data_IF_098738333373
#
_entry.id   IF_098738333373
#
_cell.length_a   1.000
_cell.length_b   1.000
_cell.length_c   1.000
_cell.angle_alpha   90.00
_cell.angle_beta   90.00
_cell.angle_gamma   90.00
#
_symmetry.space_group_name_H-M   'P 1'
#
loop_
_entity.id
_entity.type
_entity.pdbx_description
1 polymer ?
#
# COMPACT_ATOMS: atom_id res chain seq x y z
N UNK A 1 -43.43 -65.67 2.00
CA UNK A 1 -43.03 -65.78 0.77
C UNK A 1 -43.65 -64.56 -0.24
N UNK A 2 -42.73 -64.47 -1.04
CA UNK A 2 -42.98 -62.52 -1.57
C UNK A 2 -44.08 -62.13 -2.05
N UNK A 3 -44.28 -60.76 -2.06
CA UNK A 3 -44.86 -60.07 -2.01
C UNK A 3 -45.24 -59.56 -3.42
N UNK A 4 -46.53 -58.68 -4.01
CA UNK A 4 -46.88 -58.73 -5.12
C UNK A 4 -46.32 -57.21 -5.06
N UNK A 5 -46.73 -57.03 -6.65
CA UNK A 5 -46.20 -55.94 -7.06
C UNK A 5 -47.20 -54.95 -7.24
N UNK A 6 -47.58 -53.39 -6.38
CA UNK A 6 -48.52 -52.71 -7.29
C UNK A 6 -47.95 -51.47 -6.35
N UNK A 7 -46.80 -50.47 -7.31
CA UNK A 7 -47.05 -48.85 -7.75
C UNK A 7 -47.12 -47.98 -6.87
N UNK A 8 -45.78 -47.07 -6.80
CA UNK A 8 -46.03 -45.83 -7.10
C UNK A 8 -45.75 -44.85 -5.57
N UNK A 9 -45.03 -43.91 -5.85
CA UNK A 9 -44.54 -42.57 -5.35
C UNK A 9 -43.90 -42.12 -4.23
N UNK A 10 -42.89 -41.51 -4.49
CA UNK A 10 -42.27 -40.46 -3.20
C UNK A 10 -41.66 -40.98 -2.23
N UNK A 11 -40.10 -41.07 -2.16
CA UNK A 11 -39.31 -41.13 -0.84
C UNK A 11 -38.14 -41.30 -1.34
N UNK A 12 -37.48 -40.25 -1.51
CA UNK A 12 -36.68 -39.16 -0.29
C UNK A 12 -35.47 -40.02 -0.23
N UNK A 13 -34.37 -40.10 -1.06
CA UNK A 13 -32.96 -40.71 -0.51
C UNK A 13 -32.26 -38.89 -0.01
N UNK A 14 -32.52 -38.96 1.32
CA UNK A 14 -31.43 -37.88 1.59
C UNK A 14 -30.37 -38.56 1.55
N UNK A 15 -29.86 -37.72 0.07
CA UNK A 15 -27.99 -37.66 0.53
C UNK A 15 -27.52 -36.00 1.22
N UNK A 16 -27.19 -35.95 1.77
CA UNK A 16 -26.64 -34.74 2.31
C UNK A 16 -25.67 -33.99 1.14
N UNK A 17 -25.83 -33.28 0.69
CA UNK A 17 -25.49 -32.08 0.35
C UNK A 17 -25.10 -31.21 0.63
N UNK A 18 -24.11 -31.36 1.44
CA UNK A 18 -23.50 -30.23 2.37
C UNK A 18 -23.13 -29.08 1.01
N UNK A 19 -23.80 -27.61 1.14
CA UNK A 19 -22.96 -27.07 0.26
C UNK A 19 -21.72 -27.04 0.30
N UNK A 20 -20.91 -27.23 -0.72
CA UNK A 20 -19.57 -26.62 -0.93
C UNK A 20 -19.88 -25.44 -0.98
N UNK A 21 -19.87 -24.25 0.42
CA UNK A 21 -19.27 -22.90 0.22
C UNK A 21 -17.91 -23.17 -0.63
N UNK A 22 -17.82 -22.49 -1.91
CA UNK A 22 -16.57 -22.18 -2.66
C UNK A 22 -16.53 -20.98 -1.93
N UNK A 23 -15.39 -21.13 -0.78
CA UNK A 23 -14.80 -19.70 -0.35
C UNK A 23 -13.91 -19.06 -1.39
N UNK A 24 -14.51 -18.60 -3.03
CA UNK A 24 -13.69 -17.57 -3.42
C UNK A 24 -12.50 -17.24 -2.59
N UNK A 25 -11.34 -17.82 -3.03
CA UNK A 25 -10.04 -17.07 -2.40
C UNK A 25 -10.28 -15.72 -3.51
N UNK A 26 -10.87 -14.45 -2.86
CA UNK A 26 -10.30 -13.55 -3.43
C UNK A 26 -9.23 -12.13 -2.43
N UNK A 27 -8.65 -12.34 -2.92
CA UNK A 27 -7.31 -11.55 -2.03
C UNK A 27 -6.64 -10.64 -2.97
N UNK A 28 -5.57 -9.81 -2.26
CA UNK A 28 -5.63 -8.17 -2.54
C UNK A 28 -4.64 -7.33 -3.52
N UNK A 29 -4.33 -6.23 -3.48
CA UNK A 29 -3.83 -4.98 -3.75
C UNK A 29 -2.07 -5.37 -3.82
N UNK A 30 -1.44 -4.14 -3.02
CA UNK A 30 -0.11 -5.17 -2.91
C UNK A 30 -0.03 -6.03 -1.80
N UNK A 31 -0.75 -6.38 -1.23
CA UNK A 31 -1.62 -7.36 -0.53
C UNK A 31 -1.13 -8.75 -1.25
N UNK A 32 -0.02 -9.36 -0.85
CA UNK A 32 0.06 -10.45 -1.54
C UNK A 32 0.79 -10.39 -3.23
N UNK A 33 0.91 -9.25 -3.82
CA UNK A 33 1.86 -8.88 -5.21
C UNK A 33 2.47 -10.06 -5.50
N UNK A 34 3.04 -11.07 -4.43
CA UNK A 34 4.05 -12.15 -5.04
C UNK A 34 3.93 -13.22 -4.23
N UNK A 35 4.12 -14.60 -4.85
CA UNK A 35 4.39 -15.48 -4.37
C UNK A 35 5.09 -15.29 -2.91
N UNK A 36 5.93 -14.84 -3.08
CA UNK A 36 6.83 -14.76 -1.42
C UNK A 36 5.86 -13.95 -0.42
N UNK A 37 5.66 -13.48 -1.22
CA UNK A 37 4.87 -12.62 0.10
C UNK A 37 3.72 -13.00 0.50
N UNK A 38 2.90 -13.82 -0.25
CA UNK A 38 1.91 -14.13 0.09
C UNK A 38 2.11 -15.51 1.36
N UNK A 39 3.51 -16.27 0.93
CA UNK A 39 3.99 -16.99 2.01
C UNK A 39 4.10 -16.01 3.09
N UNK A 40 4.49 -14.99 2.75
CA UNK A 40 4.88 -14.71 4.54
C UNK A 40 4.34 -13.06 4.77
N UNK A 41 3.08 -13.36 5.38
CA UNK A 41 2.45 -11.74 4.88
C UNK A 41 2.97 -10.69 6.17
N UNK A 42 3.86 -11.16 7.23
CA UNK A 42 4.37 -10.44 7.87
C UNK A 42 5.55 -9.64 7.10
N UNK A 43 5.86 -9.51 6.03
CA UNK A 43 7.10 -8.51 5.20
C UNK A 43 5.85 -7.75 4.62
N UNK A 44 4.64 -7.75 4.10
CA UNK A 44 3.86 -7.32 3.08
C UNK A 44 3.32 -5.95 3.54
N UNK A 45 3.55 -5.07 2.99
CA UNK A 45 3.22 -3.52 3.56
C UNK A 45 2.61 -3.39 2.37
N UNK A 46 0.73 -2.90 2.84
CA UNK A 46 -0.80 -2.91 2.36
C UNK A 46 -0.16 -1.42 1.88
N UNK A 47 0.65 -0.13 2.81
CA UNK A 47 -0.14 1.50 2.47
C UNK A 47 1.14 1.82 3.28
N UNK A 48 1.02 3.11 2.71
CA UNK A 48 2.15 4.07 3.31
C UNK A 48 1.19 5.13 3.40
N UNK A 49 0.91 5.88 4.41
CA UNK A 49 1.06 7.18 5.11
C UNK A 49 1.70 8.48 5.15
N UNK A 50 1.64 9.74 4.66
CA UNK A 50 2.29 10.50 5.20
C UNK A 50 1.45 11.70 5.43
N UNK A 51 1.02 12.93 6.49
CA UNK A 51 0.26 13.99 6.82
C UNK A 51 0.18 14.27 7.81
N UNK A 52 0.22 15.93 8.12
CA UNK A 52 0.54 16.89 9.29
C UNK A 52 -0.50 16.51 10.36
N UNK A 53 -0.06 16.18 11.66
CA UNK A 53 -0.81 16.15 12.26
C UNK A 53 -1.52 16.78 12.51
N UNK A 54 -3.42 16.41 12.82
CA UNK A 54 -4.35 17.04 13.17
C UNK A 54 -4.48 18.09 14.31
N UNK A 55 -3.87 17.15 15.20
CA UNK A 55 -3.80 17.62 16.97
C UNK A 55 -2.65 18.56 16.85
N UNK A 56 -1.44 18.49 16.21
CA UNK A 56 -0.17 19.63 16.56
C UNK A 56 0.46 19.92 15.45
N UNK A 57 0.55 20.97 14.73
CA UNK A 57 1.02 21.42 13.64
C UNK A 57 2.33 21.41 13.26
N UNK A 58 3.02 21.11 14.67
CA UNK A 58 4.69 21.24 14.29
C UNK A 58 4.99 19.27 14.28
N UNK A 59 3.90 18.61 14.56
CA UNK A 59 4.10 17.30 14.15
C UNK A 59 3.68 17.12 12.60
N UNK A 60 4.22 15.67 12.62
CA UNK A 60 3.96 14.96 11.12
C UNK A 60 3.40 13.61 11.23
N UNK A 61 2.73 12.69 10.69
CA UNK A 61 2.43 11.26 10.93
C UNK A 61 3.02 10.59 9.65
N UNK A 62 3.77 9.31 10.50
CA UNK A 62 3.73 8.64 9.28
C UNK A 62 3.44 7.16 9.70
N UNK A 63 2.03 6.59 8.63
CA UNK A 63 1.75 5.15 9.37
C UNK A 63 2.48 4.14 8.30
N UNK A 64 2.40 2.74 8.58
CA UNK A 64 2.61 1.64 7.55
C UNK A 64 1.37 0.59 8.09
N UNK A 65 1.09 0.09 7.12
CA UNK A 65 0.47 -1.00 7.07
C UNK A 65 1.06 -2.40 6.75
N UNK A 66 1.12 -3.36 7.75
CA UNK A 66 1.44 -4.60 6.89
C UNK A 66 0.55 -5.50 7.25
N UNK A 67 1.04 -6.66 6.92
CA UNK A 67 0.23 -8.12 7.06
C UNK A 67 -1.58 -7.86 6.53
N UNK A 68 -1.51 -8.14 5.02
CA UNK A 68 -2.78 -7.42 4.46
C UNK A 68 -3.99 -9.06 5.24
N UNK A 69 -5.51 -8.15 4.66
CA UNK A 69 -6.40 -9.62 5.01
C UNK A 69 -6.66 -9.88 6.16
N UNK A 70 -6.79 -9.70 7.34
CA UNK A 70 -6.79 -10.22 8.91
C UNK A 70 -8.14 -10.49 8.79
N UNK A 71 -8.60 -10.92 8.89
CA UNK A 71 -10.42 -11.48 8.95
C UNK A 71 -10.84 -10.73 10.18
N UNK A 72 -12.10 -9.91 9.81
CA UNK A 72 -12.58 -9.95 11.29
C UNK A 72 -12.69 -10.82 12.38
N UNK A 73 -12.32 -10.06 13.72
CA UNK A 73 -12.39 -10.62 15.09
C UNK A 73 -10.94 -11.07 14.92
N UNK A 74 -10.33 -11.04 14.14
CA UNK A 74 -8.90 -12.07 14.13
C UNK A 74 -7.85 -10.59 14.80
N UNK A 75 -8.06 -9.68 14.28
CA UNK A 75 -6.94 -8.72 14.99
C UNK A 75 -6.67 -8.52 16.30
N UNK A 76 -7.14 -9.00 17.16
CA UNK A 76 -7.18 -9.13 18.28
C UNK A 76 -5.57 -10.33 18.42
N UNK A 77 -5.94 -11.17 18.20
CA UNK A 77 -4.83 -12.59 18.01
C UNK A 77 -3.56 -12.65 17.16
N UNK A 78 -3.88 -11.51 16.31
CA UNK A 78 -2.62 -11.31 15.13
C UNK A 78 -1.21 -10.41 15.42
N UNK A 79 -0.31 -10.85 15.34
CA UNK A 79 0.86 -10.54 15.96
C UNK A 79 1.81 -9.67 14.53
N UNK A 80 2.69 -8.97 14.84
CA UNK A 80 3.91 -8.53 14.17
C UNK A 80 4.66 -9.90 14.09
N UNK A 81 5.00 -9.68 13.09
CA UNK A 81 6.52 -10.93 12.79
C UNK A 81 7.99 -10.50 13.22
N UNK A 82 8.59 -11.42 14.49
CA UNK A 82 9.94 -10.50 15.21
C UNK A 82 10.83 -10.86 14.50
N UNK A 83 10.88 -11.99 13.18
CA UNK A 83 12.30 -11.59 12.31
C UNK A 83 11.91 -11.24 11.14
N UNK A 84 11.06 -10.05 11.29
CA UNK A 84 11.06 -8.48 10.13
C UNK A 84 11.22 -7.21 10.98
N UNK A 85 12.60 -6.27 9.95
CA UNK A 85 12.89 -5.30 10.08
C UNK A 85 12.20 -4.34 9.19
N UNK A 86 11.17 -3.77 10.14
CA UNK A 86 10.28 -2.36 9.17
C UNK A 86 10.77 -1.58 9.41
N UNK A 87 10.71 -0.56 8.05
CA UNK A 87 11.51 0.66 8.11
C UNK A 87 10.52 1.96 7.47
N UNK A 88 10.65 3.23 7.82
CA UNK A 88 10.52 4.57 7.34
C UNK A 88 11.79 4.68 7.17
N UNK A 89 12.05 4.99 6.03
CA UNK A 89 13.62 5.50 4.96
C UNK A 89 13.39 7.03 4.56
N UNK A 90 13.94 7.92 4.93
CA UNK A 90 13.63 9.35 4.90
C UNK A 90 14.91 9.86 4.16
N UNK A 91 14.82 10.59 2.76
CA UNK A 91 15.79 10.90 2.36
C UNK A 91 15.78 12.46 2.43
N UNK A 92 17.15 13.30 2.70
CA UNK A 92 17.17 14.63 2.97
C UNK A 92 17.83 15.79 2.14
N UNK A 93 18.14 14.68 1.47
CA UNK A 93 20.03 15.17 0.10
C UNK A 93 19.01 15.59 -1.15
N UNK A 94 18.49 14.41 -1.72
CA UNK A 94 17.44 14.26 -2.84
C UNK A 94 18.44 13.32 -3.91
N UNK A 95 19.10 12.46 -3.33
CA UNK A 95 19.68 11.80 -4.39
C UNK A 95 18.88 10.72 -4.07
N UNK A 96 18.00 10.44 -3.68
CA UNK A 96 16.80 8.72 -2.91
C UNK A 96 17.72 7.56 -2.53
N UNK A 97 18.87 8.22 -1.65
CA UNK A 97 19.47 7.19 -0.92
C UNK A 97 18.74 7.88 0.40
N UNK A 98 18.47 6.95 1.74
CA UNK A 98 18.03 7.50 2.90
C UNK A 98 19.19 7.86 3.78
N UNK A 99 18.80 8.86 4.27
CA UNK A 99 19.79 9.60 5.45
C UNK A 99 19.56 9.48 6.58
N UNK A 100 18.45 9.30 7.09
CA UNK A 100 17.54 8.74 8.30
C UNK A 100 16.63 7.44 8.14
N UNK A 101 16.36 6.58 9.30
CA UNK A 101 16.04 5.66 9.21
C UNK A 101 15.26 5.63 10.43
N UNK A 102 13.74 4.97 10.37
CA UNK A 102 13.79 4.61 11.65
C UNK A 102 13.24 3.15 11.48
N UNK A 103 13.32 2.13 12.39
CA UNK A 103 13.55 0.99 12.69
C UNK A 103 12.40 0.34 13.44
N UNK A 104 11.15 -0.21 13.49
CA UNK A 104 10.41 -1.18 14.19
C UNK A 104 11.12 -2.73 14.31
N UNK A 105 11.15 -2.97 15.03
CA UNK A 105 11.40 -4.06 15.15
C UNK A 105 10.19 -4.87 17.17
N UNK A 106 9.86 -6.32 16.46
CA UNK A 106 8.79 -6.71 17.38
C UNK A 106 9.61 -7.91 18.61
N UNK A 107 9.18 -7.81 19.66
CA UNK A 107 9.76 -9.18 20.72
C UNK A 107 8.91 -10.30 20.38
N UNK A 108 9.00 -11.68 20.65
CA UNK A 108 8.42 -12.94 20.56
C UNK A 108 7.28 -12.58 20.46
N UNK A 109 6.53 -13.21 19.15
CA UNK A 109 4.62 -13.41 19.36
C UNK A 109 3.84 -13.53 20.23
N UNK A 110 2.90 -13.31 20.64
CA UNK A 110 2.10 -13.20 21.55
C UNK A 110 1.41 -12.34 22.18
N UNK A 111 0.27 -12.18 23.71
CA UNK A 111 -0.74 -11.00 23.66
C UNK A 111 0.37 -9.88 24.36
N UNK A 112 1.61 -10.16 25.04
CA UNK A 112 2.40 -9.32 25.54
C UNK A 112 3.38 -8.74 24.54
N UNK A 113 3.34 -9.02 23.24
CA UNK A 113 4.17 -8.21 22.25
C UNK A 113 4.69 -6.76 22.05
N UNK A 114 5.57 -6.74 22.23
CA UNK A 114 6.28 -4.94 22.37
C UNK A 114 7.08 -4.85 21.12
N UNK A 115 6.53 -3.71 20.80
CA UNK A 115 7.09 -2.78 20.02
C UNK A 115 8.80 -2.11 20.39
N UNK A 116 9.68 -2.43 19.48
CA UNK A 116 10.99 -1.60 19.97
C UNK A 116 11.29 -0.54 18.59
N UNK A 117 11.08 1.08 19.18
CA UNK A 117 11.02 1.82 17.61
C UNK A 117 12.59 2.47 18.05
N UNK A 118 13.20 2.79 16.69
CA UNK A 118 14.39 3.71 16.80
C UNK A 118 14.87 4.21 15.86
N UNK A 119 15.38 5.31 16.09
CA UNK A 119 15.47 7.04 15.19
C UNK A 119 14.33 7.64 15.15
N UNK A 120 14.47 8.66 14.53
CA UNK A 120 14.95 8.61 13.49
C UNK A 120 16.40 8.55 13.39
N UNK A 121 17.68 8.08 12.92
CA UNK A 121 18.73 8.34 13.02
C UNK A 121 19.51 7.94 11.84
N UNK A 122 21.09 8.70 11.52
CA UNK A 122 21.55 7.74 10.11
C UNK A 122 21.64 6.19 10.38
N UNK A 123 21.32 6.10 9.05
CA UNK A 123 21.90 4.23 9.40
C UNK A 123 23.19 4.37 8.72
N UNK A 124 24.00 3.40 9.02
CA UNK A 124 26.13 3.11 8.69
C UNK A 124 25.58 2.07 7.47
N UNK A 125 24.50 1.77 7.14
CA UNK A 125 24.37 0.73 5.56
C UNK A 125 22.88 1.24 4.89
N UNK A 126 23.01 1.83 3.20
CA UNK A 126 22.04 1.84 2.70
C UNK A 126 21.36 1.75 1.79
N UNK A 127 20.41 1.77 0.91
CA UNK A 127 19.74 1.07 0.09
C UNK A 127 19.09 -0.65 0.45
N UNK A 128 19.42 -1.98 -0.06
CA UNK A 128 18.74 -3.10 0.08
C UNK A 128 18.62 -3.31 1.10
N UNK A 129 20.05 -3.54 1.38
CA UNK A 129 20.69 -4.25 2.93
C UNK A 129 20.34 -2.80 4.13
N UNK A 130 20.37 -3.92 5.26
CA UNK A 130 19.74 -3.14 6.20
C UNK A 130 20.79 -3.68 7.33
N UNK A 131 21.29 -2.92 8.76
CA UNK A 131 21.56 -3.45 9.75
C UNK A 131 20.78 -2.32 11.12
N UNK A 132 20.83 -3.32 11.67
CA UNK A 132 19.66 -2.68 13.18
C UNK A 132 20.59 -1.34 13.60
N UNK A 133 19.65 -0.12 13.70
CA UNK A 133 20.27 1.16 14.24
C UNK A 133 20.66 0.81 16.01
N UNK A 134 22.21 1.70 16.35
CA UNK A 134 22.14 1.13 17.78
C UNK A 134 21.27 1.83 18.85
N UNK A 135 21.71 1.86 19.70
CA UNK A 135 20.89 2.64 21.22
C UNK A 135 20.13 1.71 21.89
N UNK A 136 19.34 2.94 22.77
CA UNK A 136 17.84 2.29 23.18
C UNK A 136 16.93 2.52 22.82
N UNK A 137 15.84 2.13 22.50
CA UNK A 137 14.70 1.79 21.59
C UNK A 137 13.71 2.70 22.64
N UNK A 138 12.78 3.01 21.90
CA UNK A 138 11.26 3.51 22.69
C UNK A 138 10.38 2.17 22.94
N UNK A 139 10.00 1.67 24.13
CA UNK A 139 9.47 0.20 23.79
C UNK A 139 8.11 0.07 24.81
N UNK A 140 7.18 -0.05 24.31
CA UNK A 140 6.01 -0.45 25.14
C UNK A 140 5.02 -1.86 24.22
N UNK A 141 3.84 -2.16 24.66
CA UNK A 141 3.08 -2.96 24.38
C UNK A 141 2.46 -2.77 23.37
N UNK A 142 2.12 -3.92 21.71
CA UNK A 142 0.98 -3.32 20.96
C UNK A 142 -0.44 -3.13 21.39
N UNK A 143 -1.33 -2.57 20.52
CA UNK A 143 -2.19 -2.24 20.98
C UNK A 143 -2.27 -1.46 21.63
N UNK A 144 -1.68 -0.27 22.08
CA UNK A 144 -1.64 0.48 22.98
C UNK A 144 -0.80 2.28 22.37
N UNK A 145 -1.20 3.38 23.14
CA UNK A 145 -0.88 4.47 22.93
C UNK A 145 0.50 4.42 23.36
N UNK A 146 1.97 4.71 22.81
CA UNK A 146 2.91 4.87 23.99
C UNK A 146 3.77 6.23 23.32
N UNK A 147 3.86 6.79 24.40
CA UNK A 147 4.81 8.15 24.56
C UNK A 147 6.09 7.61 24.35
N UNK A 148 6.50 7.93 23.28
CA UNK A 148 7.87 7.71 23.50
C UNK A 148 9.18 8.61 23.21
N UNK A 149 10.18 8.39 23.04
CA UNK A 149 11.23 9.62 23.54
C UNK A 149 10.81 11.17 22.26
N UNK A 150 11.40 11.98 22.96
CA UNK A 150 11.92 13.68 22.18
C UNK A 150 10.72 14.10 21.87
N UNK A 151 9.38 13.55 22.34
CA UNK A 151 8.15 13.72 21.72
C UNK A 151 7.52 12.77 20.49
N UNK A 152 7.96 11.46 19.98
CA UNK A 152 7.09 10.71 19.58
C UNK A 152 5.98 10.38 20.21
N UNK A 153 4.87 10.28 19.64
CA UNK A 153 3.84 8.97 19.62
C UNK A 153 3.78 8.09 18.87
N UNK A 154 3.53 6.90 19.53
CA UNK A 154 4.10 5.09 19.01
C UNK A 154 2.58 4.35 19.15
N UNK A 155 1.94 4.15 17.84
CA UNK A 155 1.29 2.96 18.12
C UNK A 155 1.08 1.58 16.85
N UNK A 156 1.67 0.49 17.88
CA UNK A 156 1.48 -0.68 16.51
C UNK A 156 0.55 -1.55 16.89
N UNK A 157 -0.14 -2.30 15.82
CA UNK A 157 -1.27 -3.19 16.35
C UNK A 157 -2.27 -3.07 15.74
N UNK A 158 -3.52 -3.77 15.33
CA UNK A 158 -4.13 -4.51 14.27
C UNK A 158 -5.25 -2.99 14.37
N UNK A 159 -5.65 -2.67 13.22
CA UNK A 159 -6.06 -1.51 12.62
C UNK A 159 -7.48 -1.85 11.34
N UNK A 160 -8.44 -1.23 11.16
CA UNK A 160 -9.27 -1.42 10.02
C UNK A 160 -7.76 -1.32 9.04
N UNK A 161 -8.35 -2.26 8.08
CA UNK A 161 -7.53 -1.87 6.32
C UNK A 161 -8.54 -0.27 6.39
N UNK A 162 -7.27 0.71 6.04
CA UNK A 162 -7.73 1.54 5.66
C UNK A 162 -7.30 2.19 4.17
N UNK A 163 -7.27 1.13 3.49
CA UNK A 163 -7.46 1.19 1.66
C UNK A 163 -8.36 0.79 1.21
N UNK A 164 -9.46 1.67 -0.04
CA UNK A 164 -10.27 1.02 -0.36
C UNK A 164 -10.77 1.23 -2.03
N UNK A 165 -10.92 -0.13 -2.43
CA UNK A 165 -11.03 -0.40 -4.04
C UNK A 165 -11.53 -1.71 -4.44
N UNK A 166 -12.24 -1.21 -5.29
CA UNK A 166 -12.90 -2.40 -5.94
C UNK A 166 -12.00 -3.09 -6.84
N UNK A 167 -11.46 -3.86 -5.68
CA UNK A 167 -10.92 -4.96 -6.45
C UNK A 167 -11.15 -6.41 -7.30
N UNK A 168 -12.07 -6.71 -6.98
CA UNK A 168 -12.56 -7.60 -7.71
C UNK A 168 -13.45 -6.96 -8.78
N UNK A 169 -13.24 -5.87 -9.18
CA UNK A 169 -13.70 -5.89 -10.33
C UNK A 169 -12.24 -5.22 -11.16
N UNK A 170 -11.37 -4.86 -10.42
CA UNK A 170 -9.91 -4.92 -10.74
C UNK A 170 -9.07 -5.41 -11.59
N UNK A 171 -9.45 -7.14 -10.85
CA UNK A 171 -9.27 -8.66 -11.56
C UNK A 171 -9.67 -9.17 -12.72
N UNK A 172 -11.22 -9.06 -13.12
CA UNK A 172 -11.88 -8.79 -13.66
C UNK A 172 -11.33 -7.79 -15.18
N UNK A 173 -10.55 -6.86 -15.02
CA UNK A 173 -10.55 -5.61 -15.92
C UNK A 173 -9.31 -6.29 -15.83
N UNK A 174 -8.29 -6.41 -15.19
CA UNK A 174 -6.35 -7.05 -15.50
C UNK A 174 -6.50 -8.04 -14.37
N UNK A 175 -6.85 -9.24 -15.50
CA UNK A 175 -6.78 -10.64 -14.45
C UNK A 175 -5.31 -11.16 -14.08
N UNK A 176 -4.45 -10.96 -14.55
CA UNK A 176 -2.58 -10.98 -14.39
C UNK A 176 -2.56 -10.69 -13.27
N UNK A 177 -3.37 -9.79 -12.52
CA UNK A 177 -2.74 -9.21 -11.77
C UNK A 177 -3.39 -9.94 -9.83
N UNK A 178 -4.09 -10.88 -10.38
CA UNK A 178 -4.16 -12.07 -9.64
C UNK A 178 -3.48 -13.17 -9.59
N UNK A 179 -2.82 -13.12 -10.15
CA UNK A 179 -2.13 -14.50 -10.92
C UNK A 179 -1.31 -14.98 -9.51
N UNK A 180 -0.88 -13.47 -8.60
CA UNK A 180 0.26 -14.30 -7.44
C UNK A 180 -0.64 -14.94 -6.28
N UNK A 181 -2.35 -14.65 -6.16
CA UNK A 181 -3.02 -15.20 -5.91
C UNK A 181 -3.44 -16.59 -6.07
N UNK A 182 -3.56 -16.41 -7.42
CA UNK A 182 -4.90 -17.47 -7.92
C UNK A 182 -3.45 -18.88 -8.17
N UNK A 183 -2.62 -18.46 -8.67
CA UNK A 183 -1.27 -19.56 -9.15
C UNK A 183 -1.99 -19.94 -10.68
N UNK A 184 -2.52 -19.19 -11.31
CA UNK A 184 -3.13 -19.08 -12.45
C UNK A 184 -2.47 -17.92 -13.53
N UNK A 185 -1.58 -18.35 -14.69
CA UNK A 185 -1.31 -17.49 -15.24
C UNK A 185 -2.18 -17.20 -16.29
N UNK A 186 -2.27 -15.76 -16.85
CA UNK A 186 -2.79 -15.21 -17.80
C UNK A 186 -2.40 -14.95 -18.81
N UNK A 187 -2.94 -15.37 -19.95
CA UNK A 187 -3.08 -15.44 -21.54
C UNK A 187 -2.92 -13.47 -21.80
N UNK A 188 -2.09 -13.50 -22.69
CA UNK A 188 -1.79 -11.69 -22.70
C UNK A 188 -1.56 -10.86 -21.50
N UNK A 189 -1.04 -11.11 -20.64
CA UNK A 189 -0.58 -10.07 -19.72
C UNK A 189 -0.80 -8.48 -19.72
N UNK A 190 -1.29 -7.88 -19.37
CA UNK A 190 -1.90 -6.87 -18.98
C UNK A 190 -2.94 -6.24 -20.49
N UNK A 191 -3.85 -7.00 -20.78
CA UNK A 191 -4.67 -7.11 -21.56
C UNK A 191 -5.88 -6.70 -20.68
N UNK A 192 -6.90 -5.68 -21.20
CA UNK A 192 -8.06 -5.25 -20.24
C UNK A 192 -9.09 -6.45 -20.90
N UNK A 193 -9.99 -7.49 -20.05
CA UNK A 193 -10.63 -8.38 -20.15
C UNK A 193 -12.21 -7.48 -19.83
N UNK A 194 -12.25 -6.41 -19.34
CA UNK A 194 -13.84 -5.52 -19.31
C UNK A 194 -12.97 -4.67 -19.34
N UNK A 195 -14.00 -3.38 -20.27
CA UNK A 195 -13.94 -2.09 -20.20
C UNK A 195 -14.25 -1.05 -19.81
N UNK A 196 -14.78 -1.49 -18.42
CA UNK A 196 -15.79 -0.34 -17.08
C UNK A 196 -15.23 -1.11 -15.98
N UNK A 197 -15.64 0.11 -15.42
CA UNK A 197 -15.71 -0.26 -13.74
C UNK A 197 -17.27 -0.59 -13.02
N UNK A 198 -17.69 -0.81 -12.05
CA UNK A 198 -18.94 -0.84 -11.90
C UNK A 198 -19.36 0.64 -11.55
N UNK A 199 -21.03 0.58 -11.82
CA UNK A 199 -21.53 2.03 -11.58
C UNK A 199 -21.38 2.50 -10.19
N UNK A 200 -21.36 3.85 -10.22
CA UNK A 200 -21.57 4.72 -8.43
C UNK A 200 -22.76 3.41 -8.06
N UNK A 201 -23.14 3.71 -6.66
CA UNK A 201 -23.61 2.33 -6.21
C UNK A 201 -23.92 0.82 -6.32
N UNK A 202 -23.30 0.40 -7.28
CA UNK A 202 -23.13 -0.94 -7.81
C UNK A 202 -21.65 -1.49 -7.33
N UNK A 203 -20.21 -0.50 -7.28
CA UNK A 203 -18.97 -0.73 -6.60
C UNK A 203 -18.81 -1.14 -5.70
N UNK A 204 -18.36 -2.14 -5.29
CA UNK A 204 -18.06 -2.79 -3.69
C UNK A 204 -16.47 -2.66 -3.39
N UNK A 205 -16.54 -1.67 -2.40
CA UNK A 205 -15.28 -1.39 -1.51
C UNK A 205 -14.90 -2.88 -1.20
N UNK A 206 -13.89 -3.86 -1.38
CA UNK A 206 -14.05 -5.40 -0.99
C UNK A 206 -13.10 -5.46 0.54
N UNK A 207 -12.66 -4.30 0.85
CA UNK A 207 -11.71 -4.52 2.35
C UNK A 207 -12.43 -3.85 3.28
N UNK A 208 -13.61 -3.12 3.04
CA UNK A 208 -14.45 -2.38 3.69
C UNK A 208 -15.25 -3.44 4.24
N UNK A 209 -16.21 -4.05 2.76
CA UNK A 209 -17.14 -5.10 2.81
C UNK A 209 -16.76 -6.49 3.18
N UNK A 210 -15.62 -6.99 3.18
CA UNK A 210 -15.20 -7.85 4.10
C UNK A 210 -14.74 -7.63 5.60
N UNK A 211 -14.85 -6.59 6.12
CA UNK A 211 -14.26 -6.52 7.23
C UNK A 211 -12.72 -6.57 7.45
N UNK A 212 -11.95 -6.43 6.32
CA UNK A 212 -10.67 -6.84 6.38
C UNK A 212 -9.93 -5.97 8.12
N UNK A 213 -8.52 -6.47 8.31
CA UNK A 213 -7.75 -5.59 9.40
C UNK A 213 -6.70 -5.80 8.84
N UNK A 214 -5.96 -4.99 9.28
CA UNK A 214 -3.98 -4.87 9.30
C UNK A 214 -3.39 -4.62 10.25
N UNK A 215 -1.98 -4.90 10.32
CA UNK A 215 -1.15 -4.06 11.28
C UNK A 215 -0.53 -3.26 10.92
N UNK A 216 -0.71 -2.20 12.01
CA UNK A 216 -0.45 -0.96 11.55
C UNK A 216 0.63 -0.20 12.28
N UNK A 217 1.97 0.52 12.17
CA UNK A 217 2.90 1.19 12.51
C UNK A 217 2.64 2.47 12.90
N UNK A 218 1.89 3.21 13.36
CA UNK A 218 1.73 4.96 13.20
C UNK A 218 2.76 5.70 14.15
N UNK A 219 3.46 6.78 13.53
CA UNK A 219 4.26 7.34 14.74
C UNK A 219 4.10 9.16 14.17
N UNK A 220 3.53 9.57 15.38
CA UNK A 220 3.50 11.16 14.87
C UNK A 220 4.94 11.86 16.14
N UNK A 221 5.73 12.65 14.95
CA UNK A 221 6.79 13.19 15.71
C UNK A 221 6.63 14.51 14.92
N UNK A 222 7.67 15.67 16.16
CA UNK A 222 8.21 17.10 15.65
C UNK A 222 8.56 16.64 14.36
N UNK A 223 8.40 17.40 13.79
CA UNK A 223 9.10 17.87 11.99
C UNK A 223 10.56 17.77 11.92
N UNK A 224 10.93 18.81 12.82
CA UNK A 224 12.09 18.88 12.77
C UNK A 224 13.27 17.84 13.60
N UNK A 225 12.86 16.42 13.32
CA UNK A 225 12.97 15.05 13.46
C UNK A 225 13.47 14.56 12.84
N UNK A 226 12.88 15.09 11.15
CA UNK A 226 12.99 14.54 9.48
C UNK A 226 14.22 15.30 9.03
N UNK A 227 14.93 16.28 9.01
CA UNK A 227 15.36 16.85 8.57
C UNK A 227 15.06 17.96 8.29
N UNK A 228 15.94 19.14 7.54
CA UNK A 228 15.26 20.62 6.90
C UNK A 228 15.15 20.91 5.77
N UNK A 229 15.62 20.06 4.87
CA UNK A 229 15.84 20.44 3.49
C UNK A 229 15.77 19.37 2.40
N UNK A 230 15.27 19.20 1.37
CA UNK A 230 15.45 17.96 0.58
C UNK A 230 16.11 19.04 -0.49
N UNK A 231 17.89 18.53 -0.75
CA UNK A 231 18.88 18.83 -1.68
C UNK A 231 18.84 20.74 -1.50
N UNK A 232 18.26 21.52 -2.29
CA UNK A 232 18.33 23.01 -1.89
C UNK A 232 16.15 23.55 -1.36
N UNK A 233 15.62 22.77 -1.49
CA UNK A 233 14.11 22.89 -0.98
C UNK A 233 13.98 22.61 0.44
N UNK A 234 14.16 23.95 1.33
CA UNK A 234 13.43 23.81 2.84
C UNK A 234 12.38 22.96 3.17
N UNK A 235 12.33 22.55 4.58
CA UNK A 235 11.55 21.20 5.03
C UNK A 235 10.65 20.84 4.00
N UNK A 236 11.36 20.02 2.72
CA UNK A 236 11.20 18.80 2.11
C UNK A 236 11.49 17.71 2.46
N UNK A 237 10.97 16.60 2.43
CA UNK A 237 11.55 14.85 2.50
C UNK A 237 10.50 14.31 1.47
N UNK A 238 11.59 13.39 1.17
CA UNK A 238 10.90 11.73 0.96
C UNK A 238 11.29 10.73 1.11
N UNK A 239 10.35 9.77 1.74
CA UNK A 239 9.82 8.85 2.57
C UNK A 239 9.59 7.25 1.26
N UNK A 240 10.25 6.51 1.93
CA UNK A 240 9.57 5.26 1.10
C UNK A 240 9.73 4.27 2.38
N UNK A 241 8.64 2.93 2.17
CA UNK A 241 8.77 1.99 3.73
C UNK A 241 9.51 0.59 2.79
N UNK A 242 10.02 -0.07 4.04
CA UNK A 242 10.62 -1.09 3.54
C UNK A 242 10.54 -2.30 4.86
N UNK A 243 10.57 -3.51 4.45
CA UNK A 243 10.13 -4.68 4.91
C UNK A 243 11.72 -5.59 5.04
N UNK A 244 12.37 -6.10 5.70
CA UNK A 244 13.55 -6.55 5.68
C UNK A 244 13.44 -7.89 5.71
N UNK A 245 14.08 -8.94 6.19
CA UNK A 245 14.02 -10.17 6.78
C UNK A 245 15.70 -10.65 7.19
N UNK A 246 16.27 -11.23 8.01
CA UNK A 246 17.38 -11.72 8.56
C UNK A 246 18.35 -12.27 7.77
N UNK A 247 19.40 -12.40 7.27
CA UNK A 247 20.46 -12.92 6.36
C UNK A 247 22.05 -12.49 7.08
N UNK A 248 22.12 -13.58 7.99
CA UNK A 248 23.48 -13.25 8.53
C UNK A 248 22.85 -12.27 10.00
N UNK A 249 24.40 -11.79 9.82
CA UNK A 249 24.45 -10.07 9.98
C UNK A 249 23.49 -8.70 9.88
N UNK A 250 23.24 -9.08 8.67
CA UNK A 250 22.88 -7.51 7.78
C UNK A 250 20.77 -8.17 8.04
N UNK A 251 19.86 -7.39 7.62
CA UNK A 251 18.45 -7.31 7.16
C UNK A 251 18.70 -7.30 5.41
N UNK A 252 17.68 -8.25 4.42
CA UNK A 252 17.69 -7.86 3.42
C UNK A 252 16.33 -7.21 3.42
N UNK A 253 16.05 -6.46 2.36
CA UNK A 253 14.94 -6.04 2.17
C UNK A 253 14.24 -7.62 1.01
N UNK A 254 12.57 -7.22 1.75
CA UNK A 254 11.85 -8.20 1.10
C UNK A 254 10.62 -7.55 0.28
N UNK A 255 10.01 -6.48 1.06
CA UNK A 255 9.57 -5.55 0.38
C UNK A 255 9.33 -4.08 0.59
N UNK A 256 9.12 -3.19 -0.31
CA UNK A 256 9.17 -1.80 -0.55
C UNK A 256 8.14 -1.11 -1.44
N UNK A 257 7.34 0.09 -0.27
CA UNK A 257 6.11 0.48 -0.90
C UNK A 257 6.66 2.47 -0.60
N UNK A 258 6.76 2.94 -1.39
CA UNK A 258 6.02 4.48 -0.92
C UNK A 258 4.85 4.65 -1.42
N UNK A 259 4.81 5.02 -2.91
CA UNK A 259 3.16 5.25 -3.23
C UNK A 259 2.71 4.27 -3.75
N UNK A 260 1.49 3.90 -3.33
CA UNK A 260 0.16 2.65 -3.31
C UNK A 260 0.00 3.09 -5.19
N UNK A 261 -0.22 1.70 -5.47
CA UNK A 261 -0.96 1.54 -6.89
C UNK A 261 0.07 1.92 -8.18
N UNK A 262 1.31 2.12 -7.66
CA UNK A 262 2.55 2.48 -8.68
C UNK A 262 3.16 1.11 -9.11
N UNK A 263 3.46 0.05 -8.13
CA UNK A 263 3.90 -1.11 -8.76
C UNK A 263 2.70 -2.45 -9.41
N UNK A 264 1.83 -1.80 -8.21
CA UNK A 264 0.86 -3.05 -8.44
C UNK A 264 -0.11 -3.02 -9.72
N UNK A 265 -0.17 -1.14 -10.38
CA UNK A 265 -0.86 -1.19 -11.44
C UNK A 265 0.51 -1.53 -12.61
N UNK A 266 1.48 -1.25 -12.72
CA UNK A 266 2.29 -0.76 -13.86
C UNK A 266 3.26 -2.01 -14.11
N UNK A 267 3.60 -2.75 -12.66
CA UNK A 267 4.50 -3.90 -12.93
C UNK A 267 3.55 -5.17 -13.53
N UNK A 268 3.94 -6.14 -14.04
CA UNK A 268 3.24 -7.16 -14.42
C UNK A 268 3.96 -8.07 -13.56
N UNK A 269 3.22 -9.27 -13.11
CA UNK A 269 3.50 -10.58 -12.04
C UNK A 269 4.33 -11.32 -13.01
N UNK A 270 4.02 -11.65 -14.41
CA UNK A 270 4.40 -12.52 -15.24
C UNK A 270 5.78 -12.61 -15.53
N UNK A 271 6.89 -11.70 -14.95
CA UNK A 271 8.03 -11.56 -15.04
C UNK A 271 8.77 -11.15 -14.15
N UNK A 272 8.35 -11.26 -12.68
CA UNK A 272 8.80 -11.04 -11.40
C UNK A 272 9.19 -9.60 -11.15
N UNK A 273 8.44 -8.83 -12.23
CA UNK A 273 8.82 -7.40 -11.60
C UNK A 273 8.46 -6.93 -10.17
N UNK A 274 7.15 -7.11 -10.00
CA UNK A 274 6.64 -6.99 -8.71
C UNK A 274 7.64 -7.12 -7.52
N UNK A 275 8.59 -8.64 -7.49
CA UNK A 275 9.36 -8.78 -6.52
C UNK A 275 10.80 -8.30 -7.12
N UNK A 276 11.30 -7.62 -8.34
CA UNK A 276 12.17 -6.98 -8.41
C UNK A 276 11.92 -5.80 -7.70
N UNK A 277 10.84 -4.80 -7.84
CA UNK A 277 10.67 -3.84 -7.61
C UNK A 277 10.64 -3.43 -6.26
N UNK A 278 10.09 -4.79 -5.09
CA UNK A 278 10.05 -4.68 -3.81
C UNK A 278 11.63 -4.43 -3.14
N UNK A 279 12.60 -5.80 -4.11
CA UNK A 279 13.96 -5.77 -3.15
C UNK A 279 15.02 -4.88 -4.04
N UNK A 280 14.76 -3.90 -4.88
CA UNK A 280 15.66 -2.66 -5.52
C UNK A 280 15.08 -1.34 -4.34
N UNK A 281 16.13 -0.52 -4.81
CA UNK A 281 16.46 0.86 -4.02
C UNK A 281 15.67 1.98 -4.71
N UNK A 282 15.05 2.97 -5.02
CA UNK A 282 14.81 3.97 -5.40
C UNK A 282 15.49 4.54 -6.17
N UNK A 283 16.90 4.73 -5.96
CA UNK A 283 18.08 4.70 -7.35
C UNK A 283 17.94 4.08 -8.43
N UNK A 284 17.15 2.52 -8.43
CA UNK A 284 17.11 1.74 -9.49
C UNK A 284 16.04 1.79 -10.20
N UNK A 285 14.74 2.81 -9.96
CA UNK A 285 13.61 2.59 -10.74
C UNK A 285 13.60 3.18 -11.78
N UNK A 286 14.95 4.40 -11.88
CA UNK A 286 15.30 5.01 -13.66
C UNK A 286 15.41 3.98 -14.37
N UNK A 287 15.60 2.51 -14.05
CA UNK A 287 15.55 1.34 -15.46
C UNK A 287 14.48 0.79 -15.08
N UNK A 288 14.26 -0.06 -14.37
CA UNK A 288 13.38 -1.16 -14.22
C UNK A 288 11.60 -0.61 -13.98
N UNK A 289 11.32 0.16 -12.87
CA UNK A 289 10.24 0.78 -13.19
C UNK A 289 9.46 1.46 -14.08
N UNK A 290 10.39 2.50 -14.54
CA UNK A 290 10.12 3.40 -15.90
C UNK A 290 10.16 2.33 -16.39
N UNK A 291 10.69 1.55 -16.76
CA UNK A 291 10.08 0.82 -18.38
C UNK A 291 8.64 -0.24 -18.27
N UNK A 292 8.07 -0.82 -16.71
CA UNK A 292 7.10 -1.14 -16.57
C UNK A 292 5.89 -0.40 -16.93
N UNK A 293 6.36 1.32 -16.29
CA UNK A 293 5.18 2.42 -16.42
C UNK A 293 5.29 2.57 -17.71
N UNK A 294 6.28 2.85 -18.32
CA UNK A 294 6.00 3.17 -20.14
C UNK A 294 5.50 2.10 -20.56
N UNK A 295 5.96 0.42 -20.46
CA UNK A 295 5.22 -0.58 -21.15
C UNK A 295 3.53 -0.31 -20.48
N UNK A 296 3.11 -0.50 -19.43
CA UNK A 296 1.57 -0.45 -19.28
C UNK A 296 1.00 0.72 -19.83
N UNK A 297 1.49 1.89 -19.77
CA UNK A 297 0.96 3.32 -20.58
C UNK A 297 0.66 3.65 -22.25
N UNK A 298 1.73 2.32 -22.97
CA UNK A 298 2.35 1.77 -23.98
C UNK A 298 0.64 1.03 -24.34
N UNK A 299 0.46 -0.07 -23.58
CA UNK A 299 -0.43 -0.94 -23.19
C UNK A 299 -0.48 -1.58 -22.26
N UNK A 300 -1.49 -1.48 -21.35
CA UNK A 300 -2.79 -1.68 -22.30
C UNK A 300 -3.43 0.34 -21.87
N UNK A 301 -2.93 0.93 -21.34
CA UNK A 301 -3.58 2.45 -21.32
C UNK A 301 -3.51 3.45 -22.62
N UNK A 302 -2.78 2.94 -23.87
CA UNK A 302 -2.89 2.98 -25.44
C UNK A 302 -2.81 5.17 -25.33
N UNK A 303 -1.43 5.26 -24.40
CA UNK A 303 -1.47 6.73 -24.25
C UNK A 303 0.15 7.28 -25.14
N UNK A 304 -0.44 8.32 -25.63
CA UNK A 304 0.86 9.03 -26.25
C UNK A 304 2.17 8.69 -25.59
N UNK A 305 3.24 9.40 -26.26
CA UNK A 305 4.73 9.08 -25.82
C UNK A 305 4.86 10.19 -24.96
N UNK A 306 4.00 11.54 -25.37
CA UNK A 306 4.29 12.91 -24.21
C UNK A 306 3.58 12.40 -23.11
N UNK A 307 2.72 12.13 -23.04
CA UNK A 307 1.55 11.98 -21.55
C UNK A 307 2.79 10.27 -20.83
N UNK A 308 2.97 9.44 -21.49
CA UNK A 308 3.19 8.52 -20.57
C UNK A 308 4.82 9.05 -19.93
N UNK A 309 5.84 9.60 -20.78
CA UNK A 309 6.97 10.03 -20.39
C UNK A 309 6.74 11.05 -18.78
N UNK A 310 5.90 12.09 -18.99
CA UNK A 310 5.46 13.00 -17.96
C UNK A 310 5.03 12.12 -16.70
N UNK A 311 3.89 11.00 -16.71
CA UNK A 311 3.68 10.00 -16.08
C UNK A 311 4.82 9.40 -15.33
N UNK A 312 5.85 9.21 -15.92
CA UNK A 312 7.22 8.21 -15.78
C UNK A 312 8.15 9.13 -14.76
N UNK A 313 7.77 10.59 -15.28
CA UNK A 313 9.00 11.54 -14.87
C UNK A 313 8.44 11.85 -13.28
N UNK A 314 6.69 11.98 -13.70
CA UNK A 314 5.99 12.11 -11.69
C UNK A 314 6.68 11.44 -10.63
N UNK A 315 6.45 9.65 -11.14
CA UNK A 315 6.43 8.53 -10.29
C UNK A 315 7.71 7.78 -10.60
N UNK A 316 9.01 8.19 -10.91
CA UNK A 316 9.91 7.53 -10.75
C UNK A 316 10.83 8.52 -10.28
N UNK A 317 12.14 8.63 -9.14
CA UNK A 317 11.50 7.66 -8.76
C UNK A 317 10.53 7.00 -7.43
N UNK A 318 10.24 5.42 -7.11
CA UNK A 318 8.98 5.75 -6.21
C UNK A 318 9.62 6.58 -5.05
N UNK A 319 9.54 7.13 -4.71
CA UNK A 319 9.32 7.74 -3.31
C UNK A 319 8.04 8.97 -3.14
N UNK A 320 7.79 8.87 -1.71
CA UNK A 320 6.66 9.85 -1.28
C UNK A 320 7.01 11.24 -0.45
N UNK A 321 6.73 12.33 -1.78
CA UNK A 321 7.17 13.24 -1.37
C UNK A 321 6.72 14.52 -0.20
N UNK A 322 7.18 15.31 0.62
CA UNK A 322 6.46 15.92 1.39
C UNK A 322 7.00 17.38 1.81
N UNK A 323 6.25 18.59 1.81
CA UNK A 323 6.52 19.89 2.16
C UNK A 323 6.09 19.83 3.31
N UNK A 324 6.84 19.51 4.70
CA UNK A 324 6.30 20.02 6.02
C UNK A 324 6.70 21.10 6.63
N UNK A 325 6.64 22.33 5.69
CA UNK A 325 5.74 23.31 6.31
C UNK A 325 4.12 23.63 5.34
N UNK A 326 3.83 23.23 4.77
CA UNK A 326 3.03 23.12 3.58
C UNK A 326 1.59 22.32 4.75
N UNK A 327 0.76 22.56 4.22
CA UNK A 327 -1.00 22.03 4.84
C UNK A 327 -1.84 21.40 3.86
N UNK A 328 -2.32 20.21 4.49
CA UNK A 328 -3.44 19.31 3.95
C UNK A 328 -2.22 18.35 3.38
N UNK A 329 -2.06 17.17 3.94
CA UNK A 329 -1.69 15.87 2.57
C UNK A 329 -2.87 16.11 1.55
N UNK A 330 -2.25 15.71 0.39
CA UNK A 330 -3.01 15.37 -1.01
C UNK A 330 -1.80 14.81 -1.87
N UNK A 331 -2.59 13.33 -2.01
CA UNK A 331 -1.75 12.21 -2.65
C UNK A 331 -1.12 12.57 -4.38
N UNK A 332 0.15 12.78 -4.47
CA UNK A 332 0.74 13.79 -5.32
C UNK A 332 0.31 15.30 -4.89
N UNK A 333 0.26 15.24 -4.46
CA UNK A 333 0.04 17.15 -4.31
C UNK A 333 1.15 18.08 -4.40
N UNK A 334 2.47 17.40 -3.37
CA UNK A 334 3.81 18.13 -4.11
C UNK A 334 4.04 18.20 -5.55
N UNK A 335 3.95 17.30 -6.04
CA UNK A 335 4.30 16.53 -7.86
C UNK A 335 3.57 17.40 -8.31
N UNK A 336 2.04 17.77 -8.01
CA UNK A 336 1.27 18.55 -9.30
C UNK A 336 0.95 19.88 -8.59
N UNK A 337 1.74 20.19 -7.35
CA UNK A 337 1.54 21.81 -7.10
C UNK A 337 0.94 22.29 -6.71
N UNK A 338 -0.10 21.07 -6.02
CA UNK A 338 -1.41 21.04 -4.99
C UNK A 338 -2.68 21.01 -5.69
N UNK A 339 -2.52 20.53 -7.26
CA UNK A 339 -3.46 19.85 -8.39
C UNK A 339 -4.25 18.95 -7.98
N UNK A 340 -4.01 18.18 -6.89
CA UNK A 340 -4.63 17.00 -6.60
C UNK A 340 -5.08 17.24 -5.21
N UNK A 341 -5.30 18.71 -4.34
CA UNK A 341 -5.48 19.19 -3.44
C UNK A 341 -4.36 19.90 -2.39
N UNK A 342 -3.77 19.44 -1.24
CA UNK A 342 -2.82 20.13 -0.74
C UNK A 342 -1.49 20.23 -1.48
N UNK A 343 -0.85 21.65 -1.08
CA UNK A 343 0.67 21.28 -1.18
C UNK A 343 1.76 20.70 -0.65
N UNK A 344 1.27 20.23 0.96
CA UNK A 344 1.58 19.25 1.88
C UNK A 344 3.13 18.02 0.73
N UNK A 345 1.61 17.21 -0.48
CA UNK A 345 1.86 16.22 -0.71
C UNK A 345 1.72 14.99 0.09
N UNK A 346 2.70 14.41 -0.09
CA UNK A 346 2.27 12.95 1.15
C UNK A 346 1.03 12.02 0.97
N UNK A 347 0.27 11.80 1.76
CA UNK A 347 -1.20 10.85 1.46
C UNK A 347 -1.69 11.16 2.50
N UNK A 348 -2.92 11.60 2.97
CA UNK A 348 -3.84 11.61 3.81
C UNK A 348 -4.38 10.32 3.70
N UNK A 349 -5.35 9.84 4.91
CA UNK A 349 -5.72 8.97 5.03
C UNK A 349 -7.03 8.39 3.76
N UNK A 350 -7.81 9.77 3.79
CA UNK A 350 -9.41 9.25 2.87
C UNK A 350 -8.73 10.11 1.30
N UNK A 351 -7.53 10.22 1.29
CA UNK A 351 -7.43 10.78 -0.37
C UNK A 351 -7.65 8.86 -1.30
N UNK A 352 -8.24 9.38 -2.22
CA UNK A 352 -8.76 8.64 -3.56
C UNK A 352 -7.84 7.80 -4.68
N UNK A 353 -6.39 7.45 -3.58
CA UNK A 353 -5.47 7.34 -4.63
C UNK A 353 -5.97 6.19 -6.16
N UNK A 354 -6.84 5.64 -5.83
CA UNK A 354 -7.52 4.91 -6.62
C UNK A 354 -8.15 5.84 -8.17
N UNK A 355 -8.91 6.53 -7.68
CA UNK A 355 -9.43 7.46 -8.68
C UNK A 355 -8.80 8.68 -9.54
N UNK A 356 -7.58 8.97 -8.42
CA UNK A 356 -6.27 9.55 -8.58
C UNK A 356 -5.38 8.92 -9.88
N UNK A 357 -5.13 7.59 -9.34
CA UNK A 357 -4.33 7.55 -10.57
C UNK A 357 -5.03 7.06 -11.71
N UNK A 358 -6.72 6.38 -11.47
CA UNK A 358 -7.11 6.23 -12.97
C UNK A 358 -7.29 7.62 -14.06
N UNK A 359 -7.11 8.37 -12.94
CA UNK A 359 -8.10 9.70 -13.77
C UNK A 359 -6.22 10.18 -14.71
N UNK A 360 -5.20 9.89 -14.25
CA UNK A 360 -3.88 10.01 -14.94
C UNK A 360 -3.52 9.50 -16.02
N UNK A 361 -3.73 7.57 -15.76
CA UNK A 361 -3.74 6.37 -16.37
C UNK A 361 -4.59 6.43 -17.88
N UNK A 362 -5.68 6.63 -17.24
CA UNK A 362 -7.10 6.71 -18.39
C UNK A 362 -8.27 7.80 -18.58
N UNK A 363 -7.43 8.87 -18.09
CA UNK A 363 -7.97 9.87 -18.19
C UNK A 363 -7.53 11.00 -18.89
N UNK A 364 -7.76 12.37 -18.22
CA UNK A 364 -7.95 13.77 -18.70
C UNK A 364 -6.76 14.58 -18.06
N UNK A 365 -6.47 14.05 -16.69
CA UNK A 365 -5.80 14.55 -15.56
C UNK A 365 -4.26 15.25 -15.93
N UNK A 366 -3.42 14.70 -16.90
CA UNK A 366 -2.03 14.98 -17.82
C UNK A 366 -2.52 16.52 -18.58
N UNK A 367 -3.52 16.54 -19.01
CA UNK A 367 -3.76 17.66 -20.32
C UNK A 367 -4.35 18.79 -19.05
N UNK A 368 -5.46 18.45 -18.69
CA UNK A 368 -6.03 19.38 -17.47
C UNK A 368 -4.86 20.49 -16.21
N UNK A 369 -3.89 19.31 -16.19
CA UNK A 369 -2.58 20.30 -15.97
C UNK A 369 -1.83 20.88 -16.66
N UNK A 370 -2.44 20.89 -17.90
CA UNK A 370 -1.63 21.53 -18.76
C UNK A 370 0.29 20.97 -18.83
N UNK A 371 0.24 19.40 -18.49
CA UNK A 371 2.00 18.49 -18.25
C UNK A 371 2.29 18.28 -19.92
N UNK A 372 0.68 17.83 -20.82
CA UNK A 372 1.02 17.52 -21.86
C UNK A 372 -0.18 17.47 -22.73
N UNK A 373 -0.36 17.53 -24.04
CA UNK A 373 -1.02 17.83 -25.00
C UNK A 373 -2.25 16.41 -24.87
N UNK A 374 -3.64 17.08 -25.02
CA UNK A 374 -4.71 15.90 -24.64
C UNK A 374 -4.48 14.86 -25.96
N UNK A 375 -4.27 13.54 -25.80
CA UNK A 375 -3.92 12.45 -26.99
C UNK A 375 -5.23 11.95 -27.73
N UNK A 376 -7.05 12.18 -27.01
CA UNK A 376 -8.09 11.58 -27.52
C UNK A 376 -7.89 10.32 -27.34
N UNK A 377 -7.14 9.48 -26.48
CA UNK A 377 -6.60 7.73 -26.12
C UNK A 377 -7.48 7.88 -24.70
N UNK A 378 -8.12 8.66 -24.32
CA UNK A 378 -8.75 8.74 -22.75
C UNK A 378 -9.83 7.47 -22.66
N UNK A 379 -9.93 6.66 -21.47
CA UNK A 379 -11.04 6.02 -21.59
C UNK A 379 -11.66 6.15 -20.64
N UNK A 380 -12.93 6.69 -20.55
CA UNK A 380 -13.71 7.68 -19.35
C UNK A 380 -14.61 6.37 -18.32
N UNK A 381 -14.93 5.24 -18.85
CA UNK A 381 -15.17 4.14 -18.07
C UNK A 381 -14.66 3.73 -17.54
N UNK A 382 -12.94 3.98 -17.63
CA UNK A 382 -11.70 3.34 -16.62
C UNK A 382 -11.08 4.14 -15.78
N UNK A 383 -11.54 5.48 -15.01
CA UNK A 383 -11.09 6.89 -14.86
C UNK A 383 -11.22 6.88 -13.30
N UNK A 384 -12.51 5.86 -12.98
CA UNK A 384 -13.04 5.78 -11.76
C UNK A 384 -13.16 4.26 -10.97
N UNK A 385 -12.71 3.62 -10.08
CA UNK A 385 -13.87 2.27 -8.99
C UNK A 385 -15.21 2.78 -8.75
N UNK A 386 -15.55 4.35 -8.50
CA UNK A 386 -16.56 4.31 -7.80
C UNK A 386 -16.55 4.40 -6.18
N UNK A 387 -14.90 3.98 -5.40
CA UNK A 387 -15.23 3.51 -4.21
C UNK A 387 -14.45 4.43 -3.86
N UNK A 388 -15.01 5.86 -2.61
CA UNK A 388 -14.62 6.45 -1.79
C UNK A 388 -14.33 6.24 -0.52
N UNK A 389 -13.72 6.72 0.63
CA UNK A 389 -13.49 6.86 1.90
C UNK A 389 -14.62 6.86 2.50
N UNK A 390 -15.76 6.17 2.17
CA UNK A 390 -16.96 6.79 2.69
C UNK A 390 -17.15 5.43 3.98
N UNK A 391 -16.79 4.19 3.71
CA UNK A 391 -16.97 3.22 4.24
C UNK A 391 -15.77 3.26 5.55
N UNK A 392 -14.90 4.23 5.71
CA UNK A 392 -13.51 3.76 6.69
C UNK A 392 -13.92 4.94 8.21
N UNK A 393 -13.15 4.22 9.19
CA UNK A 393 -13.85 4.95 10.25
C UNK A 393 -12.67 5.92 10.72
N UNK A 394 -12.46 6.72 10.31
CA UNK A 394 -10.93 7.33 10.60
C UNK A 394 -11.27 7.93 11.64
N UNK A 395 -10.39 8.64 12.76
CA UNK A 395 -10.31 9.37 13.91
C UNK A 395 -9.81 10.86 13.50
N UNK A 396 -10.39 11.73 14.24
CA UNK A 396 -9.04 13.22 14.45
C UNK A 396 -8.02 12.94 15.54
N UNK A 397 -8.02 12.02 15.95
CA UNK A 397 -6.54 11.83 17.30
C UNK A 397 -5.98 10.68 16.68
N UNK A 398 -5.27 10.81 17.63
CA UNK A 398 -3.71 9.69 17.36
C UNK A 398 -4.31 8.17 17.86
N UNK A 399 -4.41 6.99 16.97
CA UNK A 399 -3.14 6.69 16.08
C UNK A 399 -4.48 7.05 14.71
N UNK A 400 -5.50 7.98 14.70
CA UNK A 400 -6.24 8.06 13.27
C UNK A 400 -6.67 7.14 12.45
N UNK A 401 -6.63 5.89 12.42
CA UNK A 401 -6.63 4.74 11.99
C UNK A 401 -8.09 4.58 12.65
N UNK A 402 -9.24 3.47 12.19
CA UNK A 402 -10.25 2.92 12.27
C UNK A 402 -9.63 1.89 13.30
N UNK A 403 -11.00 1.43 14.46
CA UNK A 403 -10.79 0.22 14.98
C UNK A 403 -10.74 -1.08 14.45
N UNK A 404 -9.90 -2.00 14.78
CA UNK A 404 -10.08 -3.51 14.38
C UNK A 404 -10.99 -3.60 13.90
N UNK A 405 -12.12 -4.33 13.16
CA UNK A 405 -13.53 -4.86 12.44
C UNK A 405 -13.97 -5.97 13.15
#
# INVERSE_FOLDING_TARGET
MPLNYKHLALAGIAAIMAPVILISTGQTSDHADTPQIVQNPGTDITDVYLFPSKQNNGHVVLAMNVNPLIGPGQGATTYFDPNVLYQFKIDTTGDFVEDLVIQARFTAKGPNQQVMLYGPSRPSVTGSENVSLPGTPSVGSINTTIRGRQGIKIFAGAREDSFFFDLERFFAILPDRATPLTGIDVPNPNEPQLTSWRAPGEAVDFLSNGGYNVLSIVLEMPKSMLGTKLGSKPGVISVWTTTSVPNGSVWTQRDRLARPVVNEVFATVANNRHKINNETSPVQDSGELRNDILGFMTFPAGRSEAIRNIIAAVLVPDVMTADLNAKGAAYLGFETGGATGGKFGGRALEDDVVDISLGVVFGTTISDLLLAPADGNQIPTLTSDNVGAGGKHFTNSFPYLGSPR
#
